data_IF_153138412859
#
_entry.id   IF_153138412859
#
_cell.length_a   1.000
_cell.length_b   1.000
_cell.length_c   1.000
_cell.angle_alpha   90.00
_cell.angle_beta   90.00
_cell.angle_gamma   90.00
#
_symmetry.space_group_name_H-M   'P 1'
#
loop_
_entity.id
_entity.type
_entity.pdbx_description
1 polymer ?
#
# COMPACT_ATOMS: atom_id res chain seq x y z
N UNK A 1 -7.72 -1.17 -4.27
CA UNK A 1 -8.85 -1.42 -3.31
C UNK A 1 -8.19 -2.27 -1.92
N UNK A 2 -8.72 -1.60 -0.61
CA UNK A 2 -8.30 -1.96 0.34
C UNK A 2 -8.29 -3.61 0.70
N UNK A 3 -7.50 -4.64 1.65
CA UNK A 3 -7.47 -6.07 1.44
C UNK A 3 -8.73 -6.41 2.68
N UNK A 4 -9.09 -5.24 3.44
CA UNK A 4 -10.65 -5.46 4.58
C UNK A 4 -11.44 -5.22 3.21
N UNK A 5 -11.88 -4.76 2.38
CA UNK A 5 -12.65 -4.52 1.61
C UNK A 5 -12.84 -5.78 0.83
N UNK A 6 -12.23 -5.92 0.27
CA UNK A 6 -12.11 -7.56 -0.59
C UNK A 6 -12.22 -8.51 -0.13
N UNK A 7 -11.72 -8.66 1.16
CA UNK A 7 -11.94 -10.33 1.81
C UNK A 7 -13.61 -10.28 2.42
N UNK A 8 -14.64 -9.17 1.83
CA UNK A 8 -15.50 -9.58 2.47
C UNK A 8 -15.94 -9.76 3.51
N UNK A 9 -15.14 -9.89 5.00
CA UNK A 9 -15.42 -9.96 6.14
C UNK A 9 -15.22 -8.34 6.79
N UNK A 10 -14.75 -7.38 6.25
CA UNK A 10 -14.35 -5.91 6.37
C UNK A 10 -15.69 -5.02 6.53
N UNK A 11 -15.98 -4.20 7.53
CA UNK A 11 -16.87 -3.34 7.18
C UNK A 11 -16.11 -2.00 6.32
N UNK A 12 -16.26 -1.15 4.95
CA UNK A 12 -15.49 -0.27 4.73
C UNK A 12 -15.36 0.88 6.28
N UNK A 13 -14.69 0.79 6.52
CA UNK A 13 -14.30 2.46 7.35
C UNK A 13 -13.61 3.63 7.00
N UNK A 14 -12.98 3.80 7.70
CA UNK A 14 -12.28 5.28 6.96
C UNK A 14 -10.63 4.87 7.25
N UNK A 15 -10.11 3.44 7.59
CA UNK A 15 -9.15 2.99 7.60
C UNK A 15 -8.80 2.51 5.87
N UNK A 16 -10.09 1.80 5.12
CA UNK A 16 -10.03 1.63 4.03
C UNK A 16 -9.80 3.25 2.96
N UNK A 17 -10.27 4.07 3.56
CA UNK A 17 -9.73 5.69 2.81
C UNK A 17 -9.03 5.67 2.86
N UNK A 18 -7.62 5.67 4.07
CA UNK A 18 -6.43 5.89 4.26
C UNK A 18 -5.62 5.00 3.24
N UNK A 19 -6.20 3.80 3.18
CA UNK A 19 -5.05 2.80 2.44
C UNK A 19 -5.30 3.08 1.05
N UNK A 20 -6.48 4.06 0.60
CA UNK A 20 -6.35 4.32 -0.79
C UNK A 20 -5.66 6.07 -1.03
N UNK A 21 -5.56 6.27 0.84
CA UNK A 21 -4.63 7.57 0.03
C UNK A 21 -3.05 7.47 0.00
N UNK A 22 -2.80 5.89 0.94
CA UNK A 22 -1.51 5.86 0.76
C UNK A 22 -1.17 5.22 -0.40
N UNK A 23 -1.76 4.69 -1.40
CA UNK A 23 -1.54 4.48 -3.00
C UNK A 23 -0.90 5.06 -3.61
N UNK A 24 -1.93 6.79 -3.70
CA UNK A 24 -2.10 7.95 -4.17
C UNK A 24 -0.48 8.51 -3.92
N UNK A 25 0.01 8.42 -2.47
CA UNK A 25 0.68 9.21 -2.08
C UNK A 25 2.00 8.26 -2.61
N UNK A 26 1.83 7.01 -2.20
CA UNK A 26 3.27 5.98 -3.02
C UNK A 26 3.48 6.39 -4.36
N UNK A 27 2.07 6.47 -5.39
CA UNK A 27 2.26 6.50 -6.98
C UNK A 27 2.65 7.89 -7.01
N UNK A 28 2.89 8.93 -6.65
CA UNK A 28 3.28 10.27 -6.08
C UNK A 28 4.81 9.87 -6.16
N UNK A 29 5.06 9.35 -5.14
CA UNK A 29 6.71 9.23 -4.35
C UNK A 29 7.65 8.05 -5.38
N UNK A 30 7.13 7.61 -6.19
CA UNK A 30 7.88 6.29 -7.12
C UNK A 30 7.71 6.49 -8.43
N UNK A 31 6.75 7.73 -8.67
CA UNK A 31 6.25 7.65 -10.15
C UNK A 31 5.99 6.73 -11.08
N UNK A 32 5.98 5.57 -10.08
CA UNK A 32 5.43 4.42 -11.15
C UNK A 32 4.18 3.85 -9.82
N UNK A 33 3.09 3.09 -11.40
CA UNK A 33 1.91 2.90 -10.84
C UNK A 33 2.59 1.51 -9.81
N UNK A 34 1.87 1.52 -8.74
CA UNK A 34 2.05 -0.12 -8.29
C UNK A 34 1.04 -1.22 -8.94
N UNK A 35 1.94 -2.22 -9.32
CA UNK A 35 1.10 -3.33 -10.10
C UNK A 35 1.01 -3.08 -11.21
N UNK A 36 1.67 -2.07 -12.07
CA UNK A 36 1.63 -1.75 -13.45
C UNK A 36 1.31 -3.21 -13.87
N UNK A 37 2.02 -4.03 -14.24
CA UNK A 37 1.93 -5.83 -14.35
C UNK A 37 0.90 -6.37 -14.35
N UNK A 38 -0.17 -6.19 -13.16
CA UNK A 38 -1.09 -6.93 -12.88
C UNK A 38 -2.24 -6.03 -13.38
N UNK A 39 -3.67 -7.12 -13.77
CA UNK A 39 -4.89 -6.35 -13.69
C UNK A 39 -5.13 -5.64 -12.47
N UNK A 40 -6.27 -4.45 -12.24
CA UNK A 40 -6.91 -5.04 -11.14
C UNK A 40 -6.87 -5.15 -9.91
N UNK A 41 -7.94 -6.41 -10.42
CA UNK A 41 -8.35 -7.16 -9.39
C UNK A 41 -7.39 -8.48 -8.98
N UNK A 42 -6.15 -8.57 -9.98
CA UNK A 42 -5.43 -9.56 -9.45
C UNK A 42 -4.21 -8.50 -8.63
N UNK A 43 -4.15 -7.23 -8.49
CA UNK A 43 -3.17 -6.36 -7.45
C UNK A 43 -3.71 -6.35 -5.95
N UNK A 44 -5.35 -6.24 -6.16
CA UNK A 44 -6.30 -6.11 -5.11
C UNK A 44 -6.11 -7.91 -4.49
N UNK A 45 -6.00 -9.19 -5.09
CA UNK A 45 -6.05 -10.05 -4.50
C UNK A 45 -4.58 -10.04 -3.52
N UNK A 46 -3.47 -9.79 -4.94
CA UNK A 46 -2.22 -10.16 -3.93
C UNK A 46 -1.87 -9.19 -3.01
N UNK A 47 -2.30 -8.07 -2.65
CA UNK A 47 -2.23 -7.03 -1.47
C UNK A 47 -3.29 -7.89 -0.57
N UNK A 48 -4.43 -8.54 -0.70
CA UNK A 48 -4.98 -9.05 0.17
C UNK A 48 -4.66 -10.86 0.88
N UNK A 49 -4.26 -11.10 -0.32
CA UNK A 49 -3.71 -12.79 0.00
C UNK A 49 -2.80 -12.88 0.74
N UNK A 50 -1.44 -11.95 0.22
CA UNK A 50 0.31 -12.08 0.15
C UNK A 50 0.57 -10.70 0.96
N UNK A 51 -0.03 -11.08 2.47
CA UNK A 51 0.59 -10.13 3.25
C UNK A 51 2.31 -10.41 3.86
N UNK A 52 2.65 -11.57 3.18
CA UNK A 52 3.99 -11.95 4.12
C UNK A 52 5.12 -11.72 3.43
N UNK A 53 4.98 -10.59 2.09
CA UNK A 53 6.53 -10.53 1.25
C UNK A 53 6.81 -9.20 1.21
N UNK A 54 7.05 -8.86 2.57
CA UNK A 54 7.98 -7.47 3.26
C UNK A 54 9.01 -6.49 2.21
N UNK A 55 9.02 -7.58 1.08
CA UNK A 55 10.08 -7.55 0.18
C UNK A 55 9.86 -6.26 -0.81
N UNK A 56 8.84 -6.01 -0.84
CA UNK A 56 8.03 -4.91 -1.97
C UNK A 56 8.15 -3.41 -1.67
N UNK A 57 8.83 -2.52 -1.87
CA UNK A 57 9.08 -1.16 -1.02
C UNK A 57 7.76 -0.47 -0.81
N UNK A 58 6.73 -0.86 -2.00
CA UNK A 58 5.01 -0.52 -1.31
C UNK A 58 5.05 -1.04 0.10
N UNK A 59 4.95 -2.35 0.65
CA UNK A 59 4.81 -2.86 2.19
C UNK A 59 5.83 -1.70 3.26
N UNK A 60 6.81 -2.05 2.99
CA UNK A 60 7.83 -0.88 3.41
C UNK A 60 7.23 0.41 3.76
N UNK A 61 6.59 1.37 3.09
CA UNK A 61 6.06 2.66 3.10
C UNK A 61 4.71 2.18 3.75
N UNK A 62 3.72 1.27 3.37
CA UNK A 62 3.02 1.37 4.31
C UNK A 62 2.99 0.98 5.26
N UNK A 63 4.11 0.53 6.25
CA UNK A 63 4.15 0.11 7.12
C UNK A 63 4.80 1.26 8.03
N UNK A 64 5.34 2.31 7.17
CA UNK A 64 6.07 3.63 7.78
C UNK A 64 4.90 4.29 7.51
N UNK A 65 3.87 4.47 6.95
CA UNK A 65 2.93 5.00 7.39
C UNK A 65 1.97 5.11 8.33
N UNK A 66 1.80 4.19 8.70
CA UNK A 66 1.23 3.16 9.65
C UNK A 66 1.57 3.23 10.72
N UNK A 67 2.88 3.42 11.13
CA UNK A 67 3.43 4.28 12.26
C UNK A 67 3.58 5.02 12.59
N UNK A 68 3.16 6.48 11.14
CA UNK A 68 3.61 7.58 11.48
C UNK A 68 5.05 8.26 12.05
N UNK A 69 6.34 7.08 11.30
CA UNK A 69 7.19 7.30 11.46
C UNK A 69 8.02 8.46 10.16
N UNK A 70 7.75 9.65 10.11
CA UNK A 70 7.86 10.74 9.09
C UNK A 70 9.30 10.53 8.95
N UNK A 71 10.23 10.19 9.82
CA UNK A 71 11.92 10.55 9.32
C UNK A 71 12.04 9.62 8.61
N UNK A 72 11.22 8.11 9.41
CA UNK A 72 11.98 6.69 8.19
C UNK A 72 11.34 6.95 6.44
N UNK A 73 10.11 7.72 6.55
CA UNK A 73 9.66 8.53 5.40
C UNK A 73 10.64 9.47 4.54
N UNK A 74 11.20 9.59 4.73
CA UNK A 74 12.58 10.90 4.16
C UNK A 74 13.74 9.37 3.97
N UNK A 75 13.79 8.77 4.98
CA UNK A 75 14.97 8.00 4.43
C UNK A 75 14.67 6.86 3.84
N UNK A 76 13.31 6.59 3.37
CA UNK A 76 12.71 6.02 2.39
C UNK A 76 12.96 6.85 0.85
N UNK A 77 12.82 7.80 0.80
CA UNK A 77 12.99 8.82 -0.35
C UNK A 77 14.54 8.87 -0.55
N UNK A 78 15.24 8.88 -0.05
CA UNK A 78 17.14 8.78 -0.08
C UNK A 78 17.53 7.25 -0.73
N UNK A 79 16.60 6.36 -0.39
CA UNK A 79 16.83 4.49 -0.54
C UNK A 79 16.34 4.69 -2.02
N UNK A 80 15.47 5.05 -2.63
CA UNK A 80 15.13 4.90 -3.99
C UNK A 80 15.86 5.39 -5.16
#
# INVERSE_FOLDING_TARGET
MAPEVFTQCGRYDRKADVFSYALCVWEIHAAELPFAHLKPAAAAAEMAYKRGDSSSHFFFFLNIFSSNRIIDMFLFSLST
#
